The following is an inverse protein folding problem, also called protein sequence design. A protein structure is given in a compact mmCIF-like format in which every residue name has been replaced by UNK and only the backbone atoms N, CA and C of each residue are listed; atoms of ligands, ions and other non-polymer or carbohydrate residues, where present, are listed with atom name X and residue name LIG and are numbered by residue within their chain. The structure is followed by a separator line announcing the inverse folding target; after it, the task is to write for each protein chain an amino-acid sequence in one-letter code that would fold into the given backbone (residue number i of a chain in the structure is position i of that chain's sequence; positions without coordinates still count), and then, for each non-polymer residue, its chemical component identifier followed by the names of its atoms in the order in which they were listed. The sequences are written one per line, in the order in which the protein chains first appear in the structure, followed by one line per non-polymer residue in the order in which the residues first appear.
data_IF_969900632412
#
_entry.id   IF_969900632412
#
_cell.length_a   1.000
_cell.length_b   1.000
_cell.length_c   1.000
_cell.angle_alpha   90.00
_cell.angle_beta   90.00
_cell.angle_gamma   90.00
#
_symmetry.space_group_name_H-M   'P 1'
#
loop_
_entity.id
_entity.type
_entity.pdbx_description
1 polymer ?
#
# COMPACT_ATOMS: atom_id res chain seq x y z
N UNK A 1 20.53 22.26 19.47
CA UNK A 1 21.14 20.94 18.24
C UNK A 1 20.80 20.04 18.55
N UNK A 2 19.78 19.70 17.91
CA UNK A 2 19.16 18.44 18.16
C UNK A 2 19.84 17.38 17.16
N UNK A 3 20.75 16.52 17.76
CA UNK A 3 20.86 15.26 16.88
C UNK A 3 19.88 14.08 16.95
N UNK A 4 19.62 14.29 15.51
CA UNK A 4 18.57 12.61 14.89
C UNK A 4 19.34 11.92 14.95
N UNK A 5 19.14 10.80 15.19
CA UNK A 5 20.20 9.47 15.45
C UNK A 5 19.28 8.54 14.29
N UNK A 6 19.65 8.71 12.78
CA UNK A 6 19.58 7.46 11.47
C UNK A 6 19.30 6.44 12.58
N UNK A 7 18.31 5.79 13.17
CA UNK A 7 18.12 4.33 13.09
C UNK A 7 18.47 3.54 12.06
N UNK A 8 19.64 3.31 12.03
CA UNK A 8 20.10 2.23 10.97
C UNK A 8 18.88 0.43 11.33
N UNK A 9 18.09 0.24 9.68
CA UNK A 9 17.69 -0.74 9.79
C UNK A 9 17.90 -1.34 8.52
N UNK A 10 18.99 -1.66 8.47
CA UNK A 10 19.33 -3.07 7.30
C UNK A 10 18.72 -4.18 8.01
N UNK A 11 17.61 -3.96 7.00
CA UNK A 11 16.90 -5.55 7.35
C UNK A 11 17.55 -6.44 6.08
N UNK A 12 18.02 -8.00 6.68
CA UNK A 12 18.51 -8.77 5.60
C UNK A 12 17.53 -8.97 4.64
N UNK A 13 18.00 -9.20 2.96
CA UNK A 13 17.25 -9.23 2.36
C UNK A 13 16.82 -10.76 2.53
N UNK A 14 14.89 -10.50 2.35
CA UNK A 14 14.18 -11.40 2.33
C UNK A 14 14.47 -12.73 1.24
N UNK A 15 14.69 -14.55 1.65
CA UNK A 15 15.10 -15.47 1.30
C UNK A 15 14.02 -15.83 0.00
N UNK A 16 12.78 -15.46 -0.40
CA UNK A 16 12.34 -15.09 -1.28
C UNK A 16 11.87 -14.25 -2.82
N UNK A 17 13.41 -13.64 -2.70
CA UNK A 17 13.33 -12.38 -3.89
C UNK A 17 12.62 -11.55 -3.82
N UNK A 18 11.85 -11.23 -2.63
CA UNK A 18 10.79 -9.81 -2.88
C UNK A 18 11.57 -8.71 -2.88
N UNK A 19 11.74 -7.74 -3.96
CA UNK A 19 12.40 -6.37 -3.75
C UNK A 19 11.95 -5.59 -2.54
N UNK A 20 11.33 -6.05 -1.73
CA UNK A 20 10.08 -5.37 -0.96
C UNK A 20 9.92 -6.53 0.19
N UNK A 21 10.28 -5.91 1.63
CA UNK A 21 10.50 -6.79 2.77
C UNK A 21 9.08 -7.85 3.22
N UNK A 22 9.29 -8.66 4.39
CA UNK A 22 8.24 -9.76 4.81
C UNK A 22 6.77 -9.08 5.15
N UNK A 23 5.76 -9.65 4.69
CA UNK A 23 4.30 -9.31 5.06
C UNK A 23 4.81 -9.20 6.76
N UNK A 24 4.26 -7.95 7.20
CA UNK A 24 4.25 -7.32 8.33
C UNK A 24 2.97 -8.32 9.16
N UNK A 25 2.42 -8.45 10.51
CA UNK A 25 2.12 -9.33 11.20
C UNK A 25 0.57 -8.43 10.70
N UNK A 26 0.85 -7.02 11.33
CA UNK A 26 -0.19 -5.98 11.22
C UNK A 26 -1.17 -5.87 9.74
N UNK A 27 0.03 -6.31 8.34
CA UNK A 27 -0.94 -6.51 7.49
C UNK A 27 -1.53 -7.92 7.54
N UNK A 28 -1.15 -9.19 8.06
CA UNK A 28 -2.41 -10.25 8.61
C UNK A 28 -3.78 -9.60 9.27
N UNK A 29 -3.40 -8.89 10.37
CA UNK A 29 -4.56 -8.50 10.97
C UNK A 29 -5.08 -7.92 10.35
N UNK A 30 -5.01 -6.94 9.99
CA UNK A 30 -6.03 -6.05 8.88
C UNK A 30 -6.43 -6.55 7.49
N UNK A 31 -5.70 -6.94 6.82
CA UNK A 31 -6.55 -7.81 5.25
C UNK A 31 -6.59 -9.28 5.62
N UNK A 32 -6.73 -10.18 6.72
CA UNK A 32 -7.06 -11.17 7.19
C UNK A 32 -7.22 -12.03 6.01
N UNK A 33 -8.05 -12.75 5.79
CA UNK A 33 -7.85 -13.72 4.91
C UNK A 33 -7.50 -13.45 3.34
N UNK A 34 -7.15 -12.20 3.06
CA UNK A 34 -7.14 -11.31 1.68
C UNK A 34 -5.42 -10.67 1.57
N UNK A 35 -5.20 -10.96 3.23
CA UNK A 35 -3.65 -10.40 3.03
C UNK A 35 -2.55 -11.14 1.90
N UNK A 36 -2.97 -12.00 1.08
CA UNK A 36 -2.38 -12.29 -0.02
C UNK A 36 -2.51 -12.06 -1.41
N UNK A 37 -3.90 -10.89 -1.54
CA UNK A 37 -4.06 -10.05 -2.09
C UNK A 37 -3.48 -8.76 -1.97
N UNK A 38 -2.84 -8.51 -0.80
CA UNK A 38 -2.49 -7.37 -0.02
C UNK A 38 -1.11 -7.57 -0.63
N UNK A 39 -0.44 -8.59 -0.20
CA UNK A 39 1.39 -9.42 -0.89
C UNK A 39 1.05 -8.43 -1.99
N UNK A 40 0.47 -9.62 -2.89
CA UNK A 40 0.43 -9.23 -5.00
C UNK A 40 -0.06 -8.22 -5.04
N UNK A 41 -0.21 -7.01 -4.42
CA UNK A 41 -0.54 -6.05 -4.93
C UNK A 41 0.53 -4.89 -4.44
N UNK A 42 1.34 -5.20 -3.07
CA UNK A 42 2.58 -4.58 -2.76
C UNK A 42 3.55 -5.43 -3.99
N UNK A 43 3.58 -6.05 -4.23
CA UNK A 43 4.60 -7.01 -5.40
C UNK A 43 4.37 -6.77 -6.60
N UNK A 44 3.28 -6.15 -7.33
CA UNK A 44 3.10 -5.16 -8.46
C UNK A 44 3.37 -3.93 -8.28
N UNK A 45 3.53 -2.90 -7.38
CA UNK A 45 3.76 -1.50 -6.69
C UNK A 45 5.44 -1.50 -7.01
N UNK A 46 5.88 -2.62 -6.27
CA UNK A 46 7.17 -2.97 -6.05
C UNK A 46 7.84 -2.70 -7.33
N UNK A 47 7.57 -3.19 -7.96
CA UNK A 47 7.98 -3.81 -9.62
C UNK A 47 7.38 -2.78 -10.67
N UNK A 48 6.35 -3.42 -11.08
CA UNK A 48 5.47 -2.75 -12.12
C UNK A 48 5.06 -1.02 -11.96
N UNK A 49 4.92 -0.61 -10.84
CA UNK A 49 4.28 0.83 -10.00
C UNK A 49 5.73 1.44 -10.29
N UNK A 50 6.67 1.02 -9.79
CA UNK A 50 8.10 1.88 -9.51
C UNK A 50 8.54 2.16 -11.21
N UNK A 51 8.37 0.72 -12.08
CA UNK A 51 8.85 1.37 -13.62
C UNK A 51 7.80 2.02 -14.48
N UNK A 52 6.67 2.38 -13.86
CA UNK A 52 5.71 3.09 -14.53
C UNK A 52 5.26 4.30 -13.93
N UNK A 53 6.71 4.71 -12.91
CA UNK A 53 6.88 5.97 -12.46
C UNK A 53 5.63 6.29 -11.20
N UNK A 54 4.90 5.01 -10.77
CA UNK A 54 3.66 5.43 -10.39
C UNK A 54 3.72 5.38 -8.98
N UNK A 55 5.11 4.22 -8.16
CA UNK A 55 5.69 4.40 -6.75
C UNK A 55 7.79 4.84 -6.98
N UNK A 56 8.09 5.68 -6.33
CA UNK A 56 9.45 6.15 -6.20
C UNK A 56 10.35 5.08 -5.90
N UNK A 57 11.16 4.58 -6.43
CA UNK A 57 12.36 3.41 -5.72
C UNK A 57 12.30 3.51 -4.47
N UNK A 58 12.98 4.68 -3.48
CA UNK A 58 13.08 4.63 -2.15
C UNK A 58 11.64 4.55 -1.35
N UNK A 59 10.21 4.63 -1.94
CA UNK A 59 9.57 3.76 -1.54
C UNK A 59 9.52 2.70 -1.01
N UNK A 60 10.23 1.80 -2.08
CA UNK A 60 9.84 -0.05 -2.14
C UNK A 60 9.90 -0.54 -0.55
N UNK A 61 11.40 -0.19 -0.22
CA UNK A 61 11.25 -0.62 1.30
C UNK A 61 10.33 -0.10 2.51
N UNK A 62 9.53 0.86 2.03
CA UNK A 62 8.57 0.98 3.11
C UNK A 62 6.89 0.62 2.89
N UNK A 63 6.89 0.41 1.53
CA UNK A 63 5.36 -0.06 1.22
C UNK A 63 4.67 -0.82 1.98
N UNK A 64 4.62 -1.24 2.76
CA UNK A 64 4.01 -2.05 4.01
C UNK A 64 3.42 -0.83 4.60
N UNK A 65 4.68 -0.07 5.36
CA UNK A 65 4.50 1.29 6.14
C UNK A 65 3.43 2.08 5.99
N UNK A 66 4.55 2.85 4.35
CA UNK A 66 4.04 4.42 4.11
C UNK A 66 2.89 4.28 3.22
N UNK A 67 2.52 3.13 2.48
CA UNK A 67 1.33 2.81 1.44
C UNK A 67 0.58 1.95 1.64
N UNK A 68 0.38 0.39 2.34
CA UNK A 68 -1.04 -0.62 2.26
C UNK A 68 -1.01 -0.12 3.46
N UNK A 69 -0.72 -0.23 5.03
CA UNK A 69 -1.10 0.14 6.10
C UNK A 69 -1.71 1.47 5.98
N UNK A 70 -0.96 2.45 5.95
CA UNK A 70 -1.40 3.85 6.06
C UNK A 70 -2.89 3.65 5.08
N UNK A 71 -2.93 3.66 4.42
CA UNK A 71 -4.01 3.39 2.99
C UNK A 71 -5.41 3.36 3.84
N UNK A 72 -5.48 2.51 4.67
CA UNK A 72 -6.30 1.39 5.24
C UNK A 72 -6.43 2.13 6.83
N UNK A 73 -5.93 3.29 7.43
CA UNK A 73 -6.21 3.50 8.80
C UNK A 73 -7.48 4.43 8.73
N UNK A 74 -8.14 4.90 7.85
CA UNK A 74 -9.35 5.54 8.08
C UNK A 74 -10.58 4.67 8.14
N UNK A 75 -10.23 3.05 7.67
CA UNK A 75 -11.50 1.74 7.86
C UNK A 75 -12.55 1.82 8.71
N UNK A 76 -12.02 2.23 10.02
CA UNK A 76 -12.83 2.37 10.84
C UNK A 76 -13.76 3.15 11.41
N UNK A 77 -13.44 4.13 10.31
CA UNK A 77 -14.55 5.24 9.92
C UNK A 77 -15.91 5.47 9.28
N UNK A 78 -15.61 4.60 8.48
CA UNK A 78 -16.61 3.92 7.21
C UNK A 78 -17.80 3.22 7.76
N UNK A 79 -19.23 3.07 7.23
CA UNK A 79 -19.82 1.94 7.73
C UNK A 79 -19.69 1.18 6.71
N UNK A 80 -20.77 -0.06 7.15
CA UNK A 80 -21.18 -1.21 6.79
C UNK A 80 -21.45 -0.95 4.78
N UNK A 81 -21.25 -1.60 4.21
CA UNK A 81 -21.58 -1.37 2.65
C UNK A 81 -21.55 0.33 2.32
N UNK A 82 -20.58 0.80 2.78
CA UNK A 82 -20.62 2.27 2.35
C UNK A 82 -19.82 2.64 1.19
N UNK A 83 -20.64 3.39 0.04
CA UNK A 83 -19.80 4.37 -1.11
C UNK A 83 -18.50 5.07 -0.78
N UNK A 84 -17.44 4.63 -1.06
CA UNK A 84 -16.31 5.40 -0.57
C UNK A 84 -15.78 5.60 -2.99
N UNK A 85 -15.41 7.04 -2.84
CA UNK A 85 -14.63 7.54 -3.62
C UNK A 85 -12.90 8.26 -3.57
N UNK A 86 -12.26 7.42 -4.32
CA UNK A 86 -10.69 7.98 -4.03
C UNK A 86 -10.48 8.58 -4.77
N UNK A 87 -10.01 10.05 -4.76
CA UNK A 87 -9.74 11.42 -5.74
C UNK A 87 -8.46 11.34 -6.09
N UNK A 88 -8.08 10.74 -7.59
CA UNK A 88 -6.65 11.17 -7.18
C UNK A 88 -5.80 9.67 -6.90
N UNK A 89 -6.56 8.86 -7.04
CA UNK A 89 -6.27 7.23 -6.70
C UNK A 89 -4.64 7.15 -7.30
N UNK A 90 -4.34 7.68 -8.42
CA UNK A 90 -3.29 7.52 -8.63
C UNK A 90 -2.41 5.80 -9.33
N UNK A 91 -1.72 5.12 -8.66
CA UNK A 91 -1.42 3.52 -8.17
C UNK A 91 -2.42 2.99 -7.83
N UNK A 92 -3.61 3.34 -7.09
CA UNK A 92 -4.85 3.04 -6.88
C UNK A 92 -4.48 3.21 -5.31
N UNK A 93 -3.94 4.22 -4.58
CA UNK A 93 -4.11 4.49 -2.99
C UNK A 93 -4.95 5.56 -2.70
N UNK A 94 -4.83 5.83 -1.98
CA UNK A 94 -5.64 4.54 -0.89
C UNK A 94 -6.49 3.26 -1.08
N UNK A 95 -7.69 3.59 -2.21
CA UNK A 95 -8.57 3.11 -2.43
C UNK A 95 -8.37 1.29 -2.93
N UNK A 96 -7.50 0.58 -3.19
CA UNK A 96 -7.48 -0.58 -3.13
C UNK A 96 -6.49 -1.21 -2.21
N UNK A 97 -5.71 -0.70 -1.51
CA UNK A 97 -5.53 -1.25 -0.04
C UNK A 97 -6.65 -1.25 0.87
N UNK A 98 -7.85 -0.25 0.74
CA UNK A 98 -9.12 -0.66 1.31
C UNK A 98 -9.86 -1.18 0.76
N UNK A 99 -10.07 -1.14 -0.37
CA UNK A 99 -11.11 -2.43 -1.14
C UNK A 99 -10.73 -4.01 -0.76
N UNK A 100 -9.49 -4.33 -0.59
CA UNK A 100 -9.04 -5.32 0.16
C UNK A 100 -9.36 -5.70 1.32
N UNK A 101 -8.81 -4.77 2.18
CA UNK A 101 -9.19 -5.11 3.68
C UNK A 101 -11.06 -5.02 4.21
N UNK A 102 -11.78 -3.74 3.21
CA UNK A 102 -13.01 -4.20 3.50
C UNK A 102 -13.52 -4.41 2.23
N UNK A 103 -14.00 -5.12 1.76
CA UNK A 103 -14.46 -5.45 0.71
C UNK A 103 -16.04 -5.89 0.82
N UNK A 104 -16.83 -5.10 1.97
CA UNK A 104 -18.36 -4.60 1.92
C UNK A 104 -18.03 -3.41 1.34
N UNK A 105 -17.47 -2.58 1.52
CA UNK A 105 -17.25 -1.26 0.40
C UNK A 105 -17.76 -1.19 -0.65
N UNK A 106 -18.13 -0.48 -1.84
CA UNK A 106 -18.40 0.03 -2.94
C UNK A 106 -17.14 0.97 -3.10
N UNK A 107 -15.81 0.59 -3.23
CA UNK A 107 -14.64 1.88 -3.79
C UNK A 107 -14.68 2.32 -5.13
N UNK A 108 -14.79 3.48 -5.35
CA UNK A 108 -14.70 3.84 -6.99
C UNK A 108 -13.58 4.71 -7.14
N UNK A 109 -12.53 4.22 -7.72
CA UNK A 109 -11.11 5.04 -7.77
C UNK A 109 -11.44 6.58 -9.48
N UNK A 110 -10.87 7.76 -8.76
CA UNK A 110 -11.42 8.60 -9.77
C UNK A 110 -9.84 9.25 -10.36
N UNK A 111 -9.14 9.18 -10.99
CA UNK A 111 -8.31 9.73 -11.71
C UNK A 111 -8.04 10.09 -12.53
N UNK A 112 -8.22 11.56 -12.95
CA UNK A 112 -8.26 12.00 -14.03
C UNK A 112 -7.18 12.46 -15.08
N UNK A 113 -5.55 12.31 -14.57
CA UNK A 113 -4.67 12.38 -15.40
C UNK A 113 -4.39 10.85 -15.67
N UNK A 114 -4.13 11.09 -17.55
CA UNK A 114 -3.49 10.32 -18.07
C UNK A 114 -2.12 10.29 -18.13
N UNK A 115 -1.35 9.72 -17.43
CA UNK A 115 0.25 10.33 -16.87
C UNK A 115 1.26 10.89 -18.43
N UNK A 116 1.20 11.94 -18.01
CA UNK A 116 1.93 12.44 -19.29
C UNK A 116 3.12 12.67 -19.55
N UNK A 117 3.58 11.55 -20.67
CA UNK A 117 4.62 10.58 -21.19
C UNK A 117 5.66 11.86 -21.85
#
# INVERSE_FOLDING_TARGET
MFHVKHGEADKPASADGSEFGDTPEAAVAIFGERVDIARRYAEWLAGAGVERGLLGPREVDRIWDRHLLNSVAAEELLEDGERVIDVGSGAGLPGIPLAIARPDLEVVLLEPLLRRS
#
